data_IF_016275390773
#
_entry.id   IF_016275390773
#
_cell.length_a   1.000
_cell.length_b   1.000
_cell.length_c   1.000
_cell.angle_alpha   90.00
_cell.angle_beta   90.00
_cell.angle_gamma   90.00
#
_symmetry.space_group_name_H-M   'P 1'
#
loop_
_entity.id
_entity.type
_entity.pdbx_description
1 polymer ?
#
# COMPACT_ATOMS: atom_id res chain seq x y z
N UNK A 1 7.26 -26.81 -41.88
CA UNK A 1 7.57 -25.43 -41.72
C UNK A 1 6.38 -24.89 -40.91
N UNK A 2 5.64 -25.03 -40.97
CA UNK A 2 4.23 -24.88 -40.28
C UNK A 2 4.30 -25.61 -38.79
N UNK A 3 4.32 -26.48 -38.26
CA UNK A 3 4.74 -27.40 -37.45
C UNK A 3 5.73 -26.28 -36.43
N UNK A 4 6.84 -25.98 -36.92
CA UNK A 4 7.54 -25.09 -36.04
C UNK A 4 6.98 -23.60 -35.60
N UNK A 5 6.07 -23.18 -36.78
CA UNK A 5 5.16 -21.91 -36.22
C UNK A 5 4.40 -22.14 -34.98
N UNK A 6 3.49 -23.25 -34.87
CA UNK A 6 2.48 -23.11 -34.37
C UNK A 6 3.14 -23.77 -32.80
N UNK A 7 4.48 -24.10 -32.96
CA UNK A 7 4.83 -24.62 -31.59
C UNK A 7 5.98 -22.98 -30.81
N UNK A 8 6.32 -22.44 -31.93
CA UNK A 8 6.39 -21.21 -31.53
C UNK A 8 5.18 -20.11 -30.99
N UNK A 9 4.47 -19.95 -31.57
CA UNK A 9 2.88 -19.55 -31.07
C UNK A 9 2.63 -20.38 -29.35
N UNK A 10 2.21 -21.72 -29.36
CA UNK A 10 2.35 -22.29 -28.61
C UNK A 10 3.04 -21.59 -27.16
N UNK A 11 4.49 -21.44 -27.26
CA UNK A 11 5.39 -21.62 -26.77
C UNK A 11 5.10 -19.50 -25.75
N UNK A 12 4.94 -18.67 -26.64
CA UNK A 12 4.46 -17.39 -26.58
C UNK A 12 3.58 -16.63 -25.73
N UNK A 13 2.39 -18.13 -26.44
CA UNK A 13 0.87 -17.97 -25.18
C UNK A 13 1.10 -18.38 -23.96
N UNK A 14 2.08 -19.67 -23.72
CA UNK A 14 2.43 -20.32 -22.23
C UNK A 14 3.66 -19.04 -21.73
N UNK A 15 4.20 -18.17 -22.41
CA UNK A 15 5.27 -17.50 -21.68
C UNK A 15 4.46 -15.73 -21.12
N UNK A 16 2.98 -15.63 -21.89
CA UNK A 16 2.25 -14.60 -21.80
C UNK A 16 1.29 -14.86 -20.58
N UNK A 17 0.52 -15.73 -20.54
CA UNK A 17 -0.21 -16.47 -19.32
C UNK A 17 1.04 -16.83 -18.21
N UNK A 18 1.90 -17.46 -18.25
CA UNK A 18 3.17 -17.45 -17.35
C UNK A 18 3.62 -16.09 -16.70
N UNK A 19 3.76 -15.51 -17.39
CA UNK A 19 3.85 -13.60 -17.35
C UNK A 19 2.92 -13.11 -16.09
N UNK A 20 1.49 -13.28 -16.78
CA UNK A 20 0.22 -12.67 -16.37
C UNK A 20 -0.23 -13.38 -14.63
N UNK A 21 0.24 -14.80 -14.83
CA UNK A 21 0.01 -15.19 -13.36
C UNK A 21 1.22 -15.06 -12.61
N UNK A 22 2.10 -14.50 -12.37
CA UNK A 22 3.27 -14.11 -11.85
C UNK A 22 2.96 -12.85 -11.43
N UNK A 23 2.27 -11.52 -12.54
CA UNK A 23 2.07 -10.35 -12.25
C UNK A 23 0.78 -10.34 -10.92
N UNK A 24 0.08 -11.14 -11.06
CA UNK A 24 -1.43 -11.07 -10.63
C UNK A 24 -0.60 -11.54 -8.94
N UNK A 25 0.08 -12.81 -9.04
CA UNK A 25 0.92 -12.88 -7.32
C UNK A 25 1.54 -11.88 -6.81
N UNK A 26 2.34 -11.03 -7.39
CA UNK A 26 3.29 -10.23 -7.05
C UNK A 26 2.56 -9.31 -6.99
N UNK A 27 1.53 -8.60 -7.46
CA UNK A 27 0.52 -7.55 -7.41
C UNK A 27 -0.36 -7.90 -5.35
N UNK A 28 -0.95 -9.31 -5.59
CA UNK A 28 -1.50 -9.71 -4.64
C UNK A 28 -0.71 -9.31 -2.65
N UNK A 29 0.51 -10.27 -2.93
CA UNK A 29 1.60 -10.28 -2.30
C UNK A 29 2.20 -8.73 -1.70
N UNK A 30 2.42 -7.62 -2.75
CA UNK A 30 2.35 -6.52 -2.55
C UNK A 30 1.09 -5.80 -1.88
N UNK A 31 0.50 -5.73 -2.53
CA UNK A 31 -1.19 -5.14 -1.44
C UNK A 31 -1.70 -5.60 -0.20
N UNK A 32 -1.05 -6.85 0.47
CA UNK A 32 -1.13 -7.73 1.48
C UNK A 32 0.06 -7.34 2.44
N UNK A 33 1.09 -7.35 1.73
CA UNK A 33 2.26 -6.93 2.68
C UNK A 33 1.82 -5.50 3.03
N UNK A 34 1.33 -4.23 2.10
CA UNK A 34 0.45 -2.79 2.93
C UNK A 34 -0.42 -3.36 3.42
N UNK A 35 -1.31 -3.87 3.41
CA UNK A 35 -2.24 -4.06 4.19
C UNK A 35 -1.85 -4.49 5.55
N UNK A 36 -1.48 -5.62 5.90
CA UNK A 36 -1.00 -6.10 6.82
C UNK A 36 -0.08 -4.76 7.51
N UNK A 37 0.83 -3.97 7.13
CA UNK A 37 1.30 -3.18 7.34
C UNK A 37 0.82 -1.72 8.15
N UNK A 38 -0.44 -1.46 7.58
CA UNK A 38 -1.59 -0.35 7.96
C UNK A 38 -2.37 -1.23 9.45
N UNK A 39 -2.61 -2.46 9.05
CA UNK A 39 -3.49 -2.41 10.23
C UNK A 39 -2.11 -2.61 11.60
N UNK A 40 -1.35 -2.69 11.49
CA UNK A 40 0.09 -2.72 12.35
C UNK A 40 0.17 -1.63 12.97
N UNK A 41 0.70 -0.56 12.22
CA UNK A 41 0.53 0.45 12.52
C UNK A 41 -0.49 1.48 13.04
N UNK A 42 -1.86 1.02 12.44
CA UNK A 42 -3.02 1.59 13.17
C UNK A 42 -3.04 1.28 14.67
N UNK A 43 -2.84 -0.18 15.33
CA UNK A 43 -2.38 -0.09 16.42
C UNK A 43 -1.74 -0.30 17.60
N UNK A 44 -0.54 -0.10 16.87
CA UNK A 44 0.35 0.60 17.57
C UNK A 44 0.18 2.00 17.79
N UNK A 45 -0.18 2.96 16.81
CA UNK A 45 -0.59 4.48 16.85
C UNK A 45 -2.26 4.66 18.15
N UNK A 46 -2.74 3.24 18.27
CA UNK A 46 -3.37 2.90 19.42
C UNK A 46 -2.69 3.02 20.49
N UNK A 47 -2.29 1.95 20.47
CA UNK A 47 -1.36 2.26 21.87
C UNK A 47 -1.12 3.46 21.87
N UNK A 48 -0.11 3.71 21.83
CA UNK A 48 0.65 5.02 21.69
C UNK A 48 0.08 5.99 22.17
N UNK A 49 -1.32 6.25 21.81
CA UNK A 49 -2.28 7.34 21.97
C UNK A 49 -2.92 6.98 23.54
N UNK A 50 -2.83 5.85 23.30
CA UNK A 50 -3.46 5.19 25.12
C UNK A 50 -2.11 5.51 26.37
N UNK A 51 -0.89 5.14 25.86
CA UNK A 51 -0.27 5.35 26.25
C UNK A 51 0.29 7.13 26.24
N UNK A 52 0.03 7.91 25.59
CA UNK A 52 0.19 9.06 25.78
C UNK A 52 -0.80 9.80 26.48
N UNK A 53 -2.08 9.58 26.90
CA UNK A 53 -3.21 10.64 26.98
C UNK A 53 -3.41 9.61 28.66
N UNK A 54 -3.22 8.45 28.87
CA UNK A 54 -3.53 7.54 30.00
C UNK A 54 -2.09 7.22 30.72
N UNK A 55 -0.84 7.57 29.95
CA UNK A 55 0.28 7.35 31.04
C UNK A 55 0.56 7.77 32.09
N UNK A 56 -0.08 8.47 32.80
CA UNK A 56 -0.06 9.29 34.03
C UNK A 56 -0.91 8.03 34.93
N UNK A 57 -1.52 7.14 34.68
CA UNK A 57 -2.38 6.88 35.49
C UNK A 57 -1.60 5.24 36.15
N UNK A 58 -0.66 5.27 35.40
CA UNK A 58 0.75 4.24 35.90
C UNK A 58 2.50 5.08 35.98
N UNK A 59 2.59 6.32 35.97
CA UNK A 59 3.83 7.10 36.56
C UNK A 59 4.64 6.58 35.50
N UNK A 60 4.41 6.52 34.57
CA UNK A 60 4.74 6.68 32.85
C UNK A 60 5.97 7.81 32.64
N UNK A 61 5.70 8.92 33.57
CA UNK A 61 6.32 10.19 33.64
C UNK A 61 7.26 10.52 34.63
N UNK A 62 7.28 9.53 35.50
CA UNK A 62 7.36 10.12 37.48
C UNK A 62 8.16 8.61 37.36
N UNK A 63 9.62 9.20 37.96
CA UNK A 63 10.72 8.07 38.39
C UNK A 63 10.75 8.07 40.07
N UNK A 64 9.53 8.24 40.51
CA UNK A 64 9.08 7.62 41.81
C UNK A 64 8.65 6.09 41.98
N UNK A 65 8.77 5.92 43.05
CA UNK A 65 8.18 4.34 43.69
C UNK A 65 6.69 4.21 42.99
N UNK A 66 6.39 3.53 42.60
CA UNK A 66 4.96 3.36 42.02
C UNK A 66 4.31 2.93 43.05
N UNK A 67 3.22 3.67 43.44
CA UNK A 67 1.69 3.53 44.22
C UNK A 67 1.44 1.80 44.00
N UNK A 68 0.93 1.00 44.91
CA UNK A 68 0.13 0.35 44.91
C UNK A 68 -1.28 0.30 43.52
N UNK A 69 -1.60 1.40 43.40
CA UNK A 69 -2.97 1.73 42.31
C UNK A 69 -2.12 1.52 41.15
N UNK A 70 -1.15 2.51 41.33
CA UNK A 70 -0.33 2.78 39.82
C UNK A 70 0.14 1.22 38.87
N UNK A 71 1.02 0.54 40.56
CA UNK A 71 1.18 -0.92 39.91
C UNK A 71 -0.30 -1.89 38.95
N UNK A 72 -1.26 -1.81 39.73
CA UNK A 72 -2.46 -2.48 39.55
C UNK A 72 -3.00 -1.31 38.07
N UNK A 73 -2.94 -0.63 38.29
CA UNK A 73 -3.38 0.37 36.70
C UNK A 73 -2.46 -0.17 35.77
N UNK A 74 -1.48 -0.85 35.77
CA UNK A 74 0.01 -0.78 34.64
C UNK A 74 -0.29 -2.57 34.41
N UNK A 75 -0.52 -3.43 35.41
CA UNK A 75 -1.41 -4.66 34.97
C UNK A 75 -2.29 -4.68 34.20
N UNK A 76 -3.24 -4.26 34.27
CA UNK A 76 -4.57 -3.50 33.47
C UNK A 76 -3.97 -2.97 32.24
N UNK A 77 -3.48 -2.01 31.91
CA UNK A 77 -2.76 -1.54 30.58
C UNK A 77 -1.79 -2.88 29.65
N UNK A 78 -0.74 -3.68 30.56
CA UNK A 78 -0.20 -4.64 29.86
C UNK A 78 -1.59 -5.93 29.79
N UNK A 79 -2.47 -5.94 30.07
CA UNK A 79 -3.29 -7.02 30.06
C UNK A 79 -4.72 -6.51 28.79
N UNK A 80 -4.62 -5.05 28.61
CA UNK A 80 -5.13 -4.61 27.49
C UNK A 80 -4.12 -4.63 26.09
N UNK A 81 -3.26 -4.24 26.35
CA UNK A 81 -2.09 -4.10 24.81
C UNK A 81 -2.01 -5.53 24.73
N UNK A 82 -1.65 -6.55 25.61
CA UNK A 82 -1.63 -7.93 25.10
C UNK A 82 -3.31 -8.19 23.82
N UNK A 83 -4.48 -7.99 24.74
CA UNK A 83 -5.54 -8.19 24.00
C UNK A 83 -5.59 -7.59 22.74
N UNK A 84 -5.04 -6.28 23.02
CA UNK A 84 -5.54 -4.98 21.74
C UNK A 84 -4.48 -6.01 20.09
N UNK A 85 -3.03 -6.14 20.80
CA UNK A 85 -2.07 -6.88 19.75
C UNK A 85 -2.84 -8.21 19.81
N UNK A 86 -2.92 -9.21 20.07
CA UNK A 86 -3.63 -10.57 19.39
C UNK A 86 -4.88 -10.55 18.32
N UNK A 87 -6.27 -9.41 19.03
CA UNK A 87 -6.89 -8.77 18.21
C UNK A 87 -6.52 -8.28 16.61
N UNK A 88 -5.33 -7.88 16.92
CA UNK A 88 -4.83 -7.10 15.59
C UNK A 88 -4.22 -8.44 14.69
N UNK A 89 -3.32 -9.35 15.50
CA UNK A 89 -2.46 -10.23 14.39
C UNK A 89 -4.09 -11.14 14.06
N UNK A 90 -5.03 -11.74 14.49
CA UNK A 90 -5.95 -12.44 13.98
C UNK A 90 -6.85 -11.75 13.09
N UNK A 91 -7.12 -10.38 13.39
CA UNK A 91 -7.13 -9.70 12.00
C UNK A 91 -6.32 -9.55 10.75
N UNK A 92 -5.58 -9.37 11.05
CA UNK A 92 -3.88 -9.79 9.88
C UNK A 92 -3.85 -11.14 9.31
N UNK A 93 -4.63 -12.41 9.96
CA UNK A 93 -4.79 -13.34 9.78
C UNK A 93 -6.24 -13.80 8.74
N UNK A 94 -6.76 -12.79 9.30
CA UNK A 94 -8.34 -12.82 8.39
C UNK A 94 -7.81 -12.44 7.08
N UNK A 95 -7.35 -11.26 7.14
CA UNK A 95 -6.73 -10.42 5.53
C UNK A 95 -6.48 -11.26 4.68
N UNK A 96 -5.34 -12.03 5.34
CA UNK A 96 -4.33 -12.99 4.66
C UNK A 96 -5.71 -14.19 3.62
N UNK A 97 -6.04 -14.68 4.66
CA UNK A 97 -7.14 -15.55 3.64
C UNK A 97 -8.25 -15.02 2.99
N UNK A 98 -8.81 -13.92 3.24
CA UNK A 98 -9.60 -13.25 2.49
C UNK A 98 -9.10 -12.70 0.71
N UNK A 99 -7.89 -12.28 1.02
CA UNK A 99 -6.65 -11.97 0.26
C UNK A 99 -6.50 -13.35 -1.03
N UNK A 100 -6.82 -14.45 -0.01
CA UNK A 100 -6.79 -15.57 -1.19
C UNK A 100 -7.44 -16.13 -1.85
N UNK A 101 -8.78 -15.24 -1.91
CA UNK A 101 -9.87 -15.37 -2.57
C UNK A 101 -10.28 -14.73 -3.44
N UNK A 102 -9.31 -13.48 -3.82
CA UNK A 102 -9.75 -12.50 -4.34
C UNK A 102 -8.51 -12.87 -5.57
N UNK A 103 -8.55 -12.62 -6.96
CA UNK A 103 -7.66 -12.39 -7.97
C UNK A 103 -7.68 -10.68 -8.03
N UNK A 104 -6.29 -10.16 -7.54
CA UNK A 104 -6.06 -8.57 -7.57
C UNK A 104 -4.82 -8.27 -8.49
N UNK A 105 -4.98 -7.50 -9.48
CA UNK A 105 -4.59 -6.92 -10.37
C UNK A 105 -4.04 -5.45 -9.94
N UNK A 106 -2.24 -5.20 -10.12
CA UNK A 106 -1.85 -3.94 -9.81
C UNK A 106 -2.47 -2.52 -10.65
N UNK A 107 -3.40 -1.96 -10.54
CA UNK A 107 -3.32 -1.04 -11.37
C UNK A 107 -1.81 0.02 -11.66
N UNK A 108 -1.10 -0.22 -12.75
CA UNK A 108 -0.26 0.65 -12.94
C UNK A 108 -0.52 2.01 -13.18
N UNK A 109 0.13 3.12 -12.56
CA UNK A 109 0.08 4.61 -13.09
C UNK A 109 0.19 4.79 -14.41
N UNK A 110 -1.18 4.91 -15.70
CA UNK A 110 -1.02 5.56 -16.47
C UNK A 110 -1.09 6.78 -17.03
N UNK A 111 0.13 7.53 -17.55
CA UNK A 111 -0.03 8.57 -17.95
C UNK A 111 -0.27 8.85 -19.79
N UNK A 112 -1.01 9.18 -20.06
CA UNK A 112 -1.53 9.22 -21.53
C UNK A 112 -0.73 10.55 -21.45
N UNK A 113 0.35 10.10 -22.21
CA UNK A 113 1.42 11.61 -23.03
C UNK A 113 0.81 12.09 -23.92
N UNK A 114 0.47 13.53 -24.26
CA UNK A 114 -0.15 13.94 -25.51
C UNK A 114 1.13 14.20 -26.66
N UNK A 115 1.19 13.65 -27.72
CA UNK A 115 2.28 14.25 -28.25
C UNK A 115 2.11 15.55 -28.84
N UNK A 116 2.24 16.85 -29.03
CA UNK A 116 2.06 17.51 -29.85
C UNK A 116 3.52 17.36 -31.27
N UNK A 117 2.17 17.08 -32.58
CA UNK A 117 2.87 17.07 -33.59
C UNK A 117 3.69 18.69 -33.89
N UNK A 118 4.67 18.68 -34.83
CA UNK A 118 5.29 19.57 -34.85
C UNK A 118 4.34 20.40 -35.94
N UNK A 119 3.93 20.61 -36.57
CA UNK A 119 3.09 21.02 -37.94
C UNK A 119 1.76 22.22 -37.46
N UNK A 120 1.99 22.73 -36.49
CA UNK A 120 1.15 23.41 -35.73
C UNK A 120 1.81 24.84 -35.52
N UNK A 121 3.21 25.15 -35.65
CA UNK A 121 3.87 26.42 -35.76
C UNK A 121 4.16 27.31 -36.81
N UNK A 122 3.61 27.38 -37.84
CA UNK A 122 4.07 27.62 -39.04
C UNK A 122 3.00 28.76 -39.86
N UNK A 123 1.76 29.01 -39.05
CA UNK A 123 1.01 30.11 -39.59
C UNK A 123 0.16 31.12 -38.95
N UNK A 124 1.08 31.56 -37.53
CA UNK A 124 1.00 32.71 -37.15
C UNK A 124 2.24 33.42 -36.97
N UNK A 125 3.00 34.43 -37.87
CA UNK A 125 3.49 35.20 -37.70
C UNK A 125 3.83 36.15 -39.33
N UNK A 126 2.56 36.34 -39.72
CA UNK A 126 1.91 38.18 -40.56
C UNK A 126 1.93 39.01 -39.37
N UNK A 127 3.57 39.65 -38.55
CA UNK A 127 3.99 40.53 -39.56
C UNK A 127 2.77 42.08 -40.29
N UNK A 128 2.64 42.63 -39.05
CA UNK A 128 2.65 43.85 -38.91
C UNK A 128 3.69 44.35 -39.55
N UNK A 129 3.89 44.60 -41.13
CA UNK A 129 4.80 45.54 -41.95
C UNK A 129 4.09 47.04 -41.74
N UNK A 130 4.57 48.31 -41.06
CA UNK A 130 4.28 49.67 -40.93
C UNK A 130 4.65 50.63 -41.89
N UNK A 131 4.20 50.82 -43.03
CA UNK A 131 4.44 52.44 -43.48
C UNK A 131 5.54 52.32 -45.08
N UNK A 132 4.36 52.73 -45.67
CA UNK A 132 5.06 53.66 -47.03
C UNK A 132 3.22 54.40 -47.41
N UNK A 133 2.94 55.46 -47.72
CA UNK A 133 3.31 56.98 -47.90
C UNK A 133 2.50 58.35 -47.20
#
# INVERSE_FOLDING_TARGET
>A
MEESYEELVRQHENFKAAKDKQFKTVSKERLLKLAKKKVQTTMIGSLSTVEKFFGFLWGHENDGTPTPEEQHMKELYEEVRSEILDRGNTQARNLEAEFAYYDIEWLRYRMEIPIKSLEDQDTNTQGDEDGTD
#
